data_IF_836335156331
#
_entry.id   IF_836335156331
#
_cell.length_a   1.000
_cell.length_b   1.000
_cell.length_c   1.000
_cell.angle_alpha   90.00
_cell.angle_beta   90.00
_cell.angle_gamma   90.00
#
_symmetry.space_group_name_H-M   'P 1'
#
loop_
_entity.id
_entity.type
_entity.pdbx_description
1 polymer ?
#
# COMPACT_ATOMS: atom_id res chain seq x y z
N UNK A 1 -27.00 24.37 6.64
CA UNK A 1 -27.03 25.10 5.67
C UNK A 1 -27.72 25.06 5.03
N UNK A 2 -28.25 26.42 4.14
CA UNK A 2 -29.17 26.90 3.48
C UNK A 2 -29.82 26.28 2.26
N UNK A 3 -30.34 25.02 2.18
CA UNK A 3 -31.04 24.33 0.91
C UNK A 3 -31.90 24.86 -0.16
N UNK A 4 -32.63 26.22 0.74
CA UNK A 4 -33.34 26.95 -0.27
C UNK A 4 -32.78 27.79 -0.97
N UNK A 5 -31.86 28.93 -0.86
CA UNK A 5 -30.72 28.96 -2.13
C UNK A 5 -30.45 28.27 -2.86
N UNK A 6 -30.16 27.14 -2.87
CA UNK A 6 -29.14 25.82 -3.56
C UNK A 6 -30.39 25.52 -4.43
N UNK A 7 -31.78 25.22 -3.78
CA UNK A 7 -32.51 24.88 -4.62
C UNK A 7 -33.21 26.42 -5.79
N UNK A 8 -33.10 27.32 -5.05
CA UNK A 8 -33.55 28.60 -6.01
C UNK A 8 -32.45 29.10 -7.08
N UNK A 9 -31.21 28.76 -6.74
CA UNK A 9 -30.28 29.13 -8.35
C UNK A 9 -30.22 27.37 -9.49
N UNK A 10 -31.33 26.42 -8.62
CA UNK A 10 -31.35 25.35 -9.91
C UNK A 10 -32.81 25.69 -10.53
N UNK A 11 -33.61 26.63 -10.17
CA UNK A 11 -34.67 26.84 -10.77
C UNK A 11 -34.48 27.80 -12.28
N UNK A 12 -33.35 28.02 -12.64
CA UNK A 12 -32.74 28.63 -14.14
C UNK A 12 -31.36 27.79 -14.80
N UNK A 13 -31.40 26.27 -14.22
CA UNK A 13 -29.97 25.57 -14.54
C UNK A 13 -30.16 24.60 -15.28
N UNK A 14 -29.63 23.99 -16.35
CA UNK A 14 -30.04 22.74 -16.79
C UNK A 14 -30.28 21.35 -16.37
N UNK A 15 -29.85 21.36 -14.57
CA UNK A 15 -30.60 20.10 -13.79
C UNK A 15 -31.84 20.14 -13.42
N UNK A 16 -32.80 19.53 -13.38
CA UNK A 16 -34.01 19.61 -12.63
C UNK A 16 -33.52 18.71 -10.86
N UNK A 17 -33.43 19.65 -10.29
CA UNK A 17 -33.02 19.35 -8.67
C UNK A 17 -34.36 19.97 -7.84
N UNK A 18 -34.57 18.64 -7.14
CA UNK A 18 -35.66 18.72 -6.30
C UNK A 18 -36.00 18.23 -5.01
N UNK A 19 -36.55 18.76 -3.75
CA UNK A 19 -36.31 18.14 -2.51
C UNK A 19 -37.22 16.98 -2.89
N UNK A 20 -36.60 16.06 -1.91
CA UNK A 20 -37.39 14.24 -1.96
C UNK A 20 -36.76 13.56 -0.69
N UNK A 21 -37.25 12.93 -0.09
CA UNK A 21 -37.09 11.99 0.79
C UNK A 21 -36.80 10.48 0.77
N UNK A 22 -35.79 9.91 1.80
CA UNK A 22 -35.00 8.69 1.53
C UNK A 22 -35.13 7.59 3.18
N UNK A 23 -35.40 6.92 2.96
CA UNK A 23 -35.87 6.63 4.59
C UNK A 23 -35.52 8.08 5.48
N UNK A 24 -36.80 8.11 5.51
CA UNK A 24 -37.16 9.42 6.41
C UNK A 24 -36.22 10.62 6.75
N UNK A 25 -35.23 10.37 5.67
CA UNK A 25 -34.38 11.28 5.96
C UNK A 25 -34.28 12.44 4.56
N UNK A 26 -34.50 13.61 4.61
CA UNK A 26 -34.42 14.74 3.96
C UNK A 26 -33.07 14.67 2.47
N UNK A 27 -33.75 14.69 1.36
CA UNK A 27 -32.73 14.64 0.20
C UNK A 27 -33.04 15.76 -1.14
N UNK A 28 -31.91 15.54 -1.48
CA UNK A 28 -31.91 16.12 -2.66
C UNK A 28 -32.21 15.18 -3.78
N UNK A 29 -32.97 15.08 -5.22
CA UNK A 29 -33.19 14.45 -5.96
C UNK A 29 -32.35 15.15 -7.29
N UNK A 30 -31.98 14.41 -7.91
CA UNK A 30 -31.44 14.86 -9.45
C UNK A 30 -32.13 13.96 -10.73
N UNK A 31 -32.73 14.27 -11.77
CA UNK A 31 -32.99 13.33 -12.64
C UNK A 31 -32.13 13.83 -13.91
N UNK A 32 -31.77 12.98 -14.69
CA UNK A 32 -31.08 12.97 -16.28
C UNK A 32 -30.77 11.88 -16.75
N UNK A 33 -31.33 12.30 -17.58
CA UNK A 33 -31.09 11.32 -19.48
C UNK A 33 -29.61 10.92 -19.82
N UNK A 34 -29.83 9.84 -19.52
CA UNK A 34 -28.31 9.42 -20.44
C UNK A 34 -28.59 7.96 -21.34
N UNK A 35 -28.30 8.49 -22.68
CA UNK A 35 -28.66 7.45 -23.73
C UNK A 35 -30.09 6.39 -23.26
N UNK A 36 -30.88 6.73 -23.26
CA UNK A 36 -32.65 6.96 -23.24
C UNK A 36 -32.55 6.07 -22.00
N UNK A 37 -31.95 6.08 -21.13
CA UNK A 37 -32.47 5.70 -19.71
C UNK A 37 -32.21 7.03 -18.86
N UNK A 38 -33.14 6.87 -17.85
CA UNK A 38 -33.13 7.53 -16.41
C UNK A 38 -32.31 6.96 -15.78
N UNK A 39 -31.50 8.52 -14.90
CA UNK A 39 -30.87 8.59 -14.23
C UNK A 39 -30.92 9.21 -13.06
N UNK A 40 -31.03 8.41 -12.15
CA UNK A 40 -31.44 9.50 -10.67
C UNK A 40 -30.60 9.68 -10.05
N UNK A 41 -29.98 10.98 -9.39
CA UNK A 41 -29.30 11.15 -8.32
C UNK A 41 -29.79 11.40 -6.50
N UNK A 42 -28.95 10.86 -5.71
CA UNK A 42 -29.77 11.34 -4.57
C UNK A 42 -28.61 11.93 -3.46
N UNK A 43 -29.06 13.02 -2.93
CA UNK A 43 -28.23 14.04 -2.14
C UNK A 43 -28.50 13.71 -0.89
N UNK A 44 -27.82 13.69 0.30
CA UNK A 44 -28.20 13.89 1.44
C UNK A 44 -28.46 14.77 1.78
N UNK A 45 -29.27 15.72 2.78
CA UNK A 45 -29.04 16.77 3.19
C UNK A 45 -28.19 16.70 4.67
N UNK A 46 -26.86 17.66 4.60
CA UNK A 46 -25.91 18.04 5.14
C UNK A 46 -26.09 19.08 6.34
N UNK A 47 -25.94 19.20 7.65
CA UNK A 47 -25.70 20.52 8.44
C UNK A 47 -24.84 21.71 7.90
N UNK A 48 -23.82 20.88 6.79
CA UNK A 48 -22.48 21.57 6.99
C UNK A 48 -21.76 20.59 6.14
N UNK A 49 -21.02 21.40 4.91
CA UNK A 49 -20.43 20.88 3.72
C UNK A 49 -18.92 20.43 4.38
N UNK A 50 -18.21 19.97 4.30
CA UNK A 50 -17.19 19.28 4.37
C UNK A 50 -16.03 19.23 3.37
N UNK A 51 -16.79 18.82 1.71
CA UNK A 51 -16.67 18.25 0.78
C UNK A 51 -17.49 18.67 -0.36
N UNK A 52 -17.13 17.99 -1.38
CA UNK A 52 -17.57 18.35 -2.49
C UNK A 52 -19.15 17.54 -2.41
N UNK A 53 -20.38 18.20 -2.48
CA UNK A 53 -21.87 17.42 -2.24
C UNK A 53 -21.58 15.92 -2.74
N UNK A 54 -21.92 15.00 -2.46
CA UNK A 54 -22.05 13.66 -2.80
C UNK A 54 -22.84 13.46 -3.00
N UNK A 55 -23.17 12.91 -4.33
CA UNK A 55 -24.78 11.76 -4.78
C UNK A 55 -24.09 10.21 -4.78
N UNK A 56 -25.77 10.09 -4.80
CA UNK A 56 -25.66 8.30 -4.83
C UNK A 56 -26.86 7.81 -6.11
N UNK A 57 -26.07 7.18 -6.81
CA UNK A 57 -26.88 6.20 -8.06
C UNK A 57 -28.20 5.51 -7.28
N UNK A 58 -29.27 6.01 -7.79
CA UNK A 58 -30.92 4.95 -6.86
C UNK A 58 -30.71 3.92 -8.17
N UNK A 59 -30.98 2.76 -7.61
CA UNK A 59 -31.14 1.72 -8.61
C UNK A 59 -29.90 1.35 -9.50
N UNK A 60 -28.73 1.37 -8.64
CA UNK A 60 -27.42 0.89 -9.83
C UNK A 60 -27.44 -0.50 -10.43
N UNK A 61 -28.08 -1.58 -9.92
CA UNK A 61 -28.18 -2.39 -10.48
C UNK A 61 -28.58 -2.67 -12.20
N UNK A 62 -29.92 -2.01 -12.57
CA UNK A 62 -30.42 -1.63 -13.33
C UNK A 62 -29.32 -1.33 -14.62
N UNK A 63 -28.37 -0.76 -14.36
CA UNK A 63 -27.04 -0.20 -15.09
C UNK A 63 -25.79 -1.36 -15.16
N UNK A 64 -25.88 -2.14 -14.50
CA UNK A 64 -25.20 -3.42 -14.61
C UNK A 64 -23.95 -2.72 -13.58
N UNK A 65 -22.63 -3.50 -13.55
CA UNK A 65 -21.51 -2.93 -12.89
C UNK A 65 -21.30 -2.10 -13.29
N UNK A 66 -21.07 -0.68 -12.78
CA UNK A 66 -20.33 0.40 -13.08
C UNK A 66 -19.28 0.71 -12.48
N UNK A 67 -17.99 1.03 -12.94
CA UNK A 67 -16.75 1.35 -12.25
C UNK A 67 -17.35 2.33 -11.26
N UNK A 68 -16.82 2.93 -10.15
CA UNK A 68 -16.81 4.03 -9.23
C UNK A 68 -18.17 4.20 -8.22
N UNK A 69 -19.05 2.97 -8.70
CA UNK A 69 -19.98 2.87 -8.06
C UNK A 69 -20.12 1.99 -7.06
N UNK A 70 -20.21 2.12 -5.88
CA UNK A 70 -20.25 1.25 -4.69
C UNK A 70 -21.54 0.84 -4.13
N UNK A 71 -22.43 -0.17 -4.04
CA UNK A 71 -23.36 -0.33 -3.64
C UNK A 71 -23.65 -0.21 -1.73
N UNK A 72 -24.06 0.56 -1.32
CA UNK A 72 -23.89 0.73 0.10
C UNK A 72 -24.99 -0.20 1.16
N UNK A 73 -24.58 -0.75 2.24
CA UNK A 73 -25.10 -1.61 2.75
C UNK A 73 -26.17 -0.47 4.03
N UNK A 74 -25.90 0.73 4.12
CA UNK A 74 -26.79 1.50 4.92
C UNK A 74 -27.99 2.11 4.26
N UNK A 75 -28.01 1.98 3.53
CA UNK A 75 -29.11 2.85 2.36
C UNK A 75 -29.26 1.95 1.01
N UNK A 76 -30.49 1.02 1.28
CA UNK A 76 -30.68 -0.38 0.21
C UNK A 76 -31.17 0.19 -0.83
N UNK A 77 -30.85 -0.33 -2.29
CA UNK A 77 -30.86 0.62 -3.24
C UNK A 77 -29.86 1.45 -3.73
N UNK A 78 -29.28 2.20 -3.25
CA UNK A 78 -28.81 3.07 -3.67
C UNK A 78 -27.29 2.61 -3.35
N UNK A 79 -26.33 3.41 -4.39
CA UNK A 79 -24.85 3.29 -5.21
C UNK A 79 -24.01 4.63 -4.89
N UNK A 80 -23.39 4.61 -3.69
CA UNK A 80 -21.90 5.65 -3.51
C UNK A 80 -21.32 6.05 -4.78
N UNK A 81 -21.05 7.10 -5.07
CA UNK A 81 -20.58 7.34 -6.51
C UNK A 81 -18.67 7.94 -5.99
N UNK A 82 -17.79 7.30 -6.84
CA UNK A 82 -16.61 8.29 -6.26
C UNK A 82 -16.75 9.25 -7.54
N UNK A 83 -16.43 10.11 -7.34
CA UNK A 83 -15.93 11.21 -8.63
C UNK A 83 -14.92 12.03 -8.04
N UNK A 84 -14.40 11.79 -7.08
CA UNK A 84 -12.51 12.88 -6.79
C UNK A 84 -12.17 11.85 -5.96
N UNK A 85 -10.53 11.35 -6.19
CA UNK A 85 -9.93 11.28 -5.69
C UNK A 85 -9.93 12.36 -4.30
N UNK A 86 -10.21 12.02 -2.76
CA UNK A 86 -10.58 12.35 -1.97
C UNK A 86 -9.93 13.67 -1.58
N UNK A 87 -8.66 13.78 -1.82
CA UNK A 87 -7.52 15.17 -1.20
C UNK A 87 -7.07 16.40 -2.47
N UNK A 88 -8.12 16.49 -3.86
CA UNK A 88 -7.40 17.11 -4.70
C UNK A 88 -7.93 18.40 -5.10
N UNK A 89 -9.31 19.03 -4.30
CA UNK A 89 -9.94 19.94 -4.32
C UNK A 89 -10.01 21.11 -3.28
N UNK A 90 -9.87 22.60 -3.30
CA UNK A 90 -10.26 23.32 -2.69
C UNK A 90 -11.66 23.68 -2.54
N UNK A 91 -12.42 23.56 -1.93
CA UNK A 91 -14.10 24.15 -2.34
C UNK A 91 -14.16 24.96 -1.31
N UNK A 92 -14.66 26.06 -2.08
CA UNK A 92 -15.18 27.09 -1.65
C UNK A 92 -16.79 27.33 -0.93
N UNK A 93 -16.95 26.92 -0.03
CA UNK A 93 -18.19 26.94 0.70
C UNK A 93 -18.96 28.13 1.26
N UNK A 94 -18.37 29.37 0.87
CA UNK A 94 -19.55 30.40 0.58
C UNK A 94 -20.34 30.24 -0.76
N UNK A 95 -20.00 29.45 -1.34
CA UNK A 95 -21.52 29.54 -2.86
C UNK A 95 -21.65 28.35 -2.89
N UNK A 96 -22.21 27.81 -1.97
CA UNK A 96 -22.65 26.15 -1.90
C UNK A 96 -23.51 25.50 -3.15
N UNK A 97 -23.91 26.52 -3.90
CA UNK A 97 -24.85 26.31 -5.36
C UNK A 97 -23.81 26.08 -6.31
N UNK A 98 -23.12 26.44 -6.35
CA UNK A 98 -21.87 26.53 -7.32
C UNK A 98 -21.07 25.00 -7.38
N UNK A 99 -20.67 24.69 -5.55
CA UNK A 99 -20.45 23.27 -5.18
C UNK A 99 -21.13 22.56 -5.89
N UNK A 100 -22.61 22.35 -5.79
CA UNK A 100 -23.54 21.31 -5.76
C UNK A 100 -23.48 20.91 -7.51
N UNK A 101 -23.81 22.53 -8.45
CA UNK A 101 -23.90 22.65 -9.95
C UNK A 101 -22.38 21.29 -10.17
N UNK A 102 -20.68 22.15 -10.16
CA UNK A 102 -19.80 21.11 -10.31
C UNK A 102 -20.02 19.67 -9.92
N UNK A 103 -20.84 19.28 -8.90
CA UNK A 103 -20.57 17.81 -8.09
C UNK A 103 -21.39 17.16 -9.14
N UNK A 104 -23.04 18.07 -9.58
CA UNK A 104 -23.84 16.65 -10.22
C UNK A 104 -23.27 16.95 -11.96
N UNK A 105 -22.64 18.14 -12.33
CA UNK A 105 -21.92 17.86 -13.89
C UNK A 105 -20.56 16.76 -13.55
N UNK A 106 -19.95 16.72 -12.83
CA UNK A 106 -18.68 15.83 -12.38
C UNK A 106 -19.71 14.34 -12.43
N UNK A 107 -21.08 14.54 -11.81
CA UNK A 107 -21.48 12.52 -11.40
C UNK A 107 -22.31 12.53 -13.04
N UNK A 108 -22.89 13.32 -13.41
CA UNK A 108 -23.22 12.82 -14.74
C UNK A 108 -22.41 12.47 -15.69
N UNK A 109 -20.91 13.09 -15.62
CA UNK A 109 -20.12 13.04 -17.08
C UNK A 109 -19.83 11.82 -16.66
N UNK A 110 -19.38 11.40 -15.36
CA UNK A 110 -18.45 9.82 -15.33
C UNK A 110 -19.56 9.04 -15.66
N UNK A 111 -20.64 8.94 -14.85
CA UNK A 111 -21.97 8.11 -15.43
C UNK A 111 -22.48 7.99 -16.68
N UNK A 112 -22.40 9.20 -17.53
CA UNK A 112 -22.12 9.02 -19.03
C UNK A 112 -21.41 8.56 -19.94
N UNK A 113 -20.27 8.57 -19.19
CA UNK A 113 -19.03 8.11 -19.47
C UNK A 113 -19.60 6.29 -19.59
N UNK A 114 -19.23 6.08 -18.50
CA UNK A 114 -19.44 4.55 -17.72
C UNK A 114 -20.53 3.89 -18.17
N UNK A 115 -21.64 4.72 -18.66
CA UNK A 115 -23.11 3.94 -19.20
C UNK A 115 -22.73 3.46 -21.03
N UNK A 116 -22.35 4.48 -21.33
CA UNK A 116 -22.31 4.84 -22.69
C UNK A 116 -20.98 3.93 -23.68
N UNK A 117 -19.81 4.27 -22.78
CA UNK A 117 -18.69 3.52 -23.31
C UNK A 117 -17.80 2.15 -22.25
N UNK A 118 -18.58 0.84 -22.95
CA UNK A 118 -18.36 0.08 -21.95
C UNK A 118 -16.60 -0.41 -22.10
N UNK A 119 -15.98 0.26 -23.03
CA UNK A 119 -14.38 -0.05 -22.91
C UNK A 119 -13.54 0.89 -21.89
N UNK A 120 -14.05 1.86 -21.64
CA UNK A 120 -14.21 3.07 -20.65
C UNK A 120 -14.41 2.27 -19.29
N UNK A 121 -15.78 2.30 -18.64
CA UNK A 121 -15.95 1.38 -17.87
C UNK A 121 -15.44 0.29 -17.36
N UNK A 122 -14.90 -0.96 -18.60
CA UNK A 122 -13.85 -1.68 -18.06
C UNK A 122 -12.80 -1.45 -17.91
N UNK A 123 -12.20 -0.56 -18.38
CA UNK A 123 -10.47 0.00 -17.88
C UNK A 123 -10.54 0.99 -16.95
N UNK A 124 -11.69 1.59 -16.18
CA UNK A 124 -12.18 2.02 -15.20
C UNK A 124 -12.40 0.91 -13.91
N UNK A 125 -12.54 -0.18 -13.85
CA UNK A 125 -13.34 -1.45 -13.31
C UNK A 125 -11.64 -2.07 -13.08
N UNK A 126 -11.31 -1.90 -13.98
CA UNK A 126 -9.93 -2.69 -13.82
C UNK A 126 -9.30 -1.57 -13.34
N UNK A 127 -8.69 0.02 -13.22
CA UNK A 127 -8.36 0.76 -12.83
C UNK A 127 -8.38 0.61 -10.75
N UNK A 128 -9.97 0.62 -10.43
CA UNK A 128 -10.35 0.06 -9.51
C UNK A 128 -10.16 -0.85 -8.73
N UNK A 129 -9.41 -2.18 -9.33
CA UNK A 129 -9.86 -3.29 -8.97
C UNK A 129 -9.53 -3.90 -7.43
N UNK A 130 -8.39 -3.26 -6.81
CA UNK A 130 -8.36 -3.55 -5.68
C UNK A 130 -9.32 -2.81 -4.72
N UNK A 131 -9.31 -1.99 -5.22
CA UNK A 131 -10.68 -1.52 -4.13
C UNK A 131 -11.73 -2.40 -4.32
N UNK A 132 -12.66 -2.20 -5.45
CA UNK A 132 -13.71 -3.36 -5.69
C UNK A 132 -13.54 -4.91 -4.87
N UNK A 133 -12.20 -5.22 -5.35
CA UNK A 133 -11.69 -6.53 -4.85
C UNK A 133 -11.93 -6.51 -3.18
N UNK A 134 -11.68 -5.52 -2.55
CA UNK A 134 -11.70 -5.56 -0.90
C UNK A 134 -13.20 -5.41 -0.49
N UNK A 135 -14.23 -4.09 -1.43
CA UNK A 135 -15.48 -3.92 -1.21
C UNK A 135 -15.96 -5.33 -1.35
N UNK A 136 -16.16 -6.00 -2.33
CA UNK A 136 -16.92 -7.33 -2.88
C UNK A 136 -16.56 -8.28 -2.26
N UNK A 137 -15.66 -8.58 -1.71
CA UNK A 137 -15.54 -9.85 -1.03
C UNK A 137 -15.21 -9.65 0.66
N UNK A 138 -15.51 -8.81 1.11
CA UNK A 138 -15.22 -8.48 2.61
C UNK A 138 -16.14 -9.11 3.35
N UNK A 139 -17.23 -9.37 2.90
CA UNK A 139 -18.37 -10.55 3.78
C UNK A 139 -17.79 -11.97 3.37
N UNK A 140 -16.70 -12.11 2.46
CA UNK A 140 -16.38 -13.91 2.32
C UNK A 140 -15.02 -13.81 3.35
N UNK A 141 -14.63 -13.08 4.23
CA UNK A 141 -13.66 -12.91 5.29
C UNK A 141 -13.96 -13.28 5.96
N UNK A 142 -13.00 -13.79 7.27
CA UNK A 142 -13.18 -14.45 8.48
C UNK A 142 -12.65 -13.21 9.59
N UNK A 143 -13.40 -13.10 10.64
CA UNK A 143 -13.54 -12.00 11.24
C UNK A 143 -12.23 -11.49 11.73
N UNK A 144 -11.45 -10.23 11.39
CA UNK A 144 -9.74 -10.19 11.38
C UNK A 144 -9.81 -10.86 10.10
N UNK A 145 -9.61 -10.08 8.79
CA UNK A 145 -8.06 -10.09 7.89
C UNK A 145 -7.11 -9.81 8.71
N UNK A 146 -6.20 -11.06 8.46
CA UNK A 146 -4.88 -10.89 8.76
C UNK A 146 -4.46 -10.50 7.53
N UNK A 147 -4.02 -9.37 7.19
CA UNK A 147 -2.70 -9.13 6.32
C UNK A 147 -1.77 -10.35 5.77
N UNK A 148 -2.15 -10.34 4.44
CA UNK A 148 -0.65 -11.38 4.16
C UNK A 148 0.07 -10.17 3.05
N UNK A 149 1.63 -9.99 4.19
CA UNK A 149 2.58 -9.01 3.34
C UNK A 149 3.50 -10.05 2.46
N UNK A 150 3.26 -9.79 1.01
CA UNK A 150 3.98 -10.33 0.07
C UNK A 150 5.48 -9.47 -0.26
N UNK A 151 6.63 -10.69 0.12
CA UNK A 151 7.80 -9.64 0.05
C UNK A 151 8.49 -9.87 -1.01
N UNK A 152 8.24 -10.08 -2.05
CA UNK A 152 8.71 -10.35 -3.59
C UNK A 152 9.46 -8.60 -3.77
N UNK A 153 10.35 -9.40 -4.23
CA UNK A 153 10.40 -7.98 -5.54
C UNK A 153 10.29 -8.44 -6.86
N UNK A 154 9.79 -9.44 -7.52
CA UNK A 154 9.51 -10.02 -8.96
C UNK A 154 8.08 -10.28 -9.07
N UNK A 155 7.33 -9.54 -9.71
CA UNK A 155 5.75 -10.19 -9.88
C UNK A 155 5.68 -11.39 -10.89
N UNK A 156 6.11 -11.70 -11.31
CA UNK A 156 6.55 -13.36 -11.96
C UNK A 156 6.08 -14.19 -10.96
N UNK A 157 5.64 -15.88 -11.78
CA UNK A 157 5.55 -16.76 -10.97
C UNK A 157 6.84 -17.13 -10.18
N UNK A 158 6.64 -17.12 -8.95
CA UNK A 158 7.24 -17.27 -7.82
C UNK A 158 6.98 -18.01 -6.69
N UNK A 159 7.30 -19.11 -6.28
CA UNK A 159 7.09 -20.07 -4.89
C UNK A 159 6.85 -19.09 -3.98
N UNK A 160 6.24 -19.19 -2.76
CA UNK A 160 5.69 -18.89 -1.78
C UNK A 160 5.70 -19.48 -0.05
N UNK A 161 6.91 -19.41 0.40
CA UNK A 161 6.53 -19.94 1.79
C UNK A 161 5.48 -18.82 3.23
N UNK A 162 4.66 -19.48 3.40
CA UNK A 162 3.67 -18.81 4.25
C UNK A 162 4.17 -18.95 5.48
N UNK A 163 4.70 -17.55 6.27
CA UNK A 163 4.49 -17.80 7.96
C UNK A 163 3.41 -16.91 8.72
N UNK A 164 3.47 -17.67 9.96
CA UNK A 164 2.07 -17.37 10.81
C UNK A 164 2.84 -16.12 11.14
N UNK A 165 1.54 -15.13 12.27
CA UNK A 165 1.46 -14.28 12.94
C UNK A 165 1.88 -14.59 14.28
N UNK A 166 3.10 -13.41 14.68
CA UNK A 166 3.44 -14.04 15.90
C UNK A 166 2.79 -13.42 17.29
N UNK A 167 2.26 -12.44 17.06
CA UNK A 167 1.11 -11.76 17.97
C UNK A 167 -0.60 -11.92 17.32
N UNK A 168 -1.27 -12.93 17.22
CA UNK A 168 -2.64 -13.16 16.35
C UNK A 168 -3.76 -13.00 17.17
N UNK A 169 -3.33 -12.00 18.28
CA UNK A 169 -5.03 -11.44 19.25
C UNK A 169 -3.96 -9.99 18.89
N UNK A 170 -3.29 -9.74 18.30
CA UNK A 170 -2.58 -8.09 18.09
C UNK A 170 -3.17 -7.43 16.94
N UNK A 171 -4.53 -6.22 17.27
CA UNK A 171 -4.88 -5.69 15.91
C UNK A 171 -4.12 -4.86 15.15
N UNK A 172 -4.18 -5.12 13.73
CA UNK A 172 -3.24 -4.77 12.57
C UNK A 172 -1.85 -4.50 12.97
N UNK A 173 -0.88 -5.15 12.93
CA UNK A 173 -0.01 -5.07 12.99
C UNK A 173 1.21 -6.22 12.02
N UNK A 174 2.46 -5.99 11.74
CA UNK A 174 3.05 -6.68 10.88
C UNK A 174 2.89 -7.90 11.86
N UNK A 175 3.73 -8.08 12.85
CA UNK A 175 3.57 -9.33 13.76
C UNK A 175 2.20 -9.75 13.32
N UNK A 176 0.98 -9.25 13.73
CA UNK A 176 -0.41 -9.85 13.59
C UNK A 176 -0.46 -10.55 12.33
N UNK A 177 0.16 -10.11 11.28
CA UNK A 177 -0.31 -10.57 9.92
C UNK A 177 0.54 -12.12 9.48
N UNK A 178 0.14 -12.29 8.27
CA UNK A 178 0.88 -13.48 7.89
C UNK A 178 2.00 -13.24 6.92
N UNK A 179 3.20 -14.02 6.72
CA UNK A 179 4.11 -13.14 5.69
C UNK A 179 4.19 -14.14 4.82
N UNK A 180 4.81 -13.36 3.58
CA UNK A 180 4.86 -14.41 2.18
C UNK A 180 6.30 -13.99 1.81
N UNK A 181 7.40 -15.02 1.81
CA UNK A 181 8.55 -15.04 1.64
C UNK A 181 8.73 -15.94 0.39
N UNK A 182 9.70 -15.12 -0.74
CA UNK A 182 10.09 -15.77 -1.68
C UNK A 182 10.59 -17.45 -1.01
N UNK A 183 10.22 -18.60 -1.97
CA UNK A 183 11.32 -19.62 -1.82
C UNK A 183 13.00 -19.23 -2.15
N UNK A 184 12.76 -18.74 -3.25
CA UNK A 184 14.62 -18.35 -3.56
C UNK A 184 14.72 -16.76 -3.86
N UNK A 185 15.96 -16.08 -3.92
CA UNK A 185 15.88 -15.11 -3.67
C UNK A 185 15.59 -13.93 -3.01
N UNK A 186 14.99 -14.64 -1.64
CA UNK A 186 14.66 -13.61 -0.57
C UNK A 186 16.00 -12.65 0.03
N UNK A 187 15.43 -11.30 0.50
CA UNK A 187 16.09 -10.14 0.97
C UNK A 187 16.44 -10.43 2.28
N UNK A 188 16.89 -10.50 2.81
CA UNK A 188 17.79 -10.83 4.39
C UNK A 188 17.51 -9.68 4.97
N UNK A 189 17.72 -8.57 5.00
CA UNK A 189 17.37 -7.56 5.31
C UNK A 189 15.45 -7.25 5.68
N UNK A 190 14.57 -7.94 4.79
CA UNK A 190 13.25 -8.12 4.62
C UNK A 190 13.08 -8.73 5.69
N UNK A 191 13.90 -9.86 5.55
CA UNK A 191 13.61 -11.14 6.60
C UNK A 191 13.55 -10.88 7.96
N UNK A 192 14.56 -10.06 8.16
CA UNK A 192 14.78 -9.91 9.33
C UNK A 192 13.93 -8.88 9.95
N UNK A 193 13.34 -7.59 9.45
CA UNK A 193 12.20 -6.60 9.36
C UNK A 193 11.04 -7.51 9.95
N UNK A 194 11.12 -8.14 8.93
CA UNK A 194 9.71 -9.24 9.38
C UNK A 194 9.76 -10.02 10.51
N UNK A 195 10.93 -10.20 11.00
CA UNK A 195 11.58 -11.40 12.15
C UNK A 195 10.98 -12.69 11.43
N UNK A 196 11.56 -12.79 10.73
CA UNK A 196 11.00 -14.50 10.34
C UNK A 196 11.47 -15.24 11.27
N UNK A 197 13.01 -15.66 11.81
CA UNK A 197 13.35 -16.48 12.35
C UNK A 197 12.23 -16.69 13.87
N UNK A 198 11.75 -15.67 14.38
CA UNK A 198 10.70 -16.13 15.27
C UNK A 198 9.23 -16.00 14.34
N UNK A 199 9.02 -16.63 13.41
CA UNK A 199 7.75 -17.18 12.98
C UNK A 199 7.77 -18.65 12.86
N UNK A 200 6.99 -19.08 12.83
CA UNK A 200 6.43 -20.55 12.34
C UNK A 200 5.77 -20.47 10.88
N UNK A 201 6.94 -21.03 10.34
CA UNK A 201 6.11 -21.88 8.79
C UNK A 201 5.22 -22.36 9.08
N UNK A 202 3.68 -21.77 8.02
CA UNK A 202 2.47 -22.90 7.81
C UNK A 202 2.98 -23.72 7.23
N UNK A 203 3.19 -24.99 8.23
CA UNK A 203 3.13 -26.77 7.36
C UNK A 203 1.68 -26.78 6.66
N UNK A 204 1.76 -27.71 5.59
CA UNK A 204 0.97 -28.00 4.86
C UNK A 204 0.53 -27.32 4.18
N UNK A 205 1.26 -25.82 3.87
CA UNK A 205 0.99 -24.49 2.99
C UNK A 205 1.28 -24.81 1.33
N UNK A 206 1.09 -24.20 0.36
CA UNK A 206 1.97 -24.09 -0.62
C UNK A 206 1.54 -22.61 -1.50
N UNK A 207 2.66 -21.54 -1.11
CA UNK A 207 1.81 -20.21 -1.65
C UNK A 207 2.41 -19.99 -3.09
N UNK A 208 1.99 -19.31 -3.96
CA UNK A 208 2.79 -18.56 -4.82
C UNK A 208 2.30 -17.51 -5.51
N UNK A 209 2.67 -16.44 -6.10
CA UNK A 209 2.49 -15.46 -6.84
C UNK A 209 1.99 -15.87 -8.36
N UNK A 210 0.89 -15.42 -8.63
CA UNK A 210 0.24 -15.90 -10.25
C UNK A 210 0.30 -14.34 -11.13
N UNK A 211 1.07 -13.97 -12.06
CA UNK A 211 0.66 -12.92 -13.19
C UNK A 211 -0.44 -13.44 -13.77
N UNK A 212 -1.59 -12.53 -13.90
CA UNK A 212 -2.69 -12.88 -14.51
C UNK A 212 -2.84 -11.48 -15.88
N UNK A 213 -2.88 -11.89 -17.23
CA UNK A 213 -2.92 -11.34 -18.42
C UNK A 213 -4.06 -10.62 -18.50
N UNK A 214 -5.36 -11.19 -19.15
CA UNK A 214 -6.67 -10.76 -19.08
C UNK A 214 -7.49 -11.70 -18.09
N UNK A 215 -8.37 -10.56 -17.35
CA UNK A 215 -8.80 -11.23 -15.92
C UNK A 215 -10.58 -10.54 -16.58
N UNK A 216 -11.81 -10.92 -15.94
CA UNK A 216 -12.81 -10.16 -15.74
C UNK A 216 -12.31 -9.20 -14.73
N UNK A 217 -12.78 -8.08 -15.03
CA UNK A 217 -12.93 -7.10 -14.06
C UNK A 217 -13.81 -6.82 -12.80
N UNK A 218 -15.09 -7.73 -12.75
CA UNK A 218 -16.44 -7.93 -12.45
C UNK A 218 -15.92 -8.95 -11.31
N UNK A 219 -15.41 -8.33 -10.15
CA UNK A 219 -15.61 -9.43 -8.91
C UNK A 219 -16.92 -9.66 -8.18
N UNK A 220 -17.17 -11.14 -8.27
CA UNK A 220 -18.14 -11.54 -7.72
C UNK A 220 -18.51 -11.88 -5.65
N UNK A 221 -19.38 -11.50 -5.71
CA UNK A 221 -19.93 -11.67 -3.65
C UNK A 221 -19.86 -12.60 -3.53
N UNK A 222 -19.70 -13.66 -3.76
CA UNK A 222 -20.35 -14.79 -3.15
C UNK A 222 -19.02 -16.13 -3.78
N UNK A 223 -18.93 -17.01 -2.86
CA UNK A 223 -17.59 -18.21 -2.28
C UNK A 223 -17.60 -19.07 -4.08
N UNK A 224 -18.97 -19.06 -4.73
CA UNK A 224 -19.09 -20.33 -5.96
C UNK A 224 -18.75 -19.33 -6.62
N UNK A 225 -19.47 -17.63 -6.89
CA UNK A 225 -18.93 -17.05 -7.94
C UNK A 225 -17.36 -16.65 -8.28
N UNK A 226 -16.68 -16.70 -6.78
CA UNK A 226 -15.33 -16.59 -6.70
C UNK A 226 -14.65 -17.38 -7.40
N UNK A 227 -15.09 -18.37 -7.01
CA UNK A 227 -14.53 -20.37 -7.53
C UNK A 227 -14.29 -20.10 -8.81
N UNK A 228 -15.46 -19.95 -9.52
CA UNK A 228 -15.45 -19.17 -11.11
C UNK A 228 -15.05 -18.44 -11.26
N UNK A 229 -14.85 -17.23 -10.67
CA UNK A 229 -13.43 -16.45 -11.55
C UNK A 229 -12.41 -17.03 -11.44
N UNK A 230 -11.61 -17.70 -9.96
CA UNK A 230 -10.50 -17.99 -9.90
C UNK A 230 -10.07 -19.12 -11.06
N UNK A 231 -11.08 -19.72 -11.48
CA UNK A 231 -11.14 -21.20 -12.64
C UNK A 231 -10.68 -20.76 -14.29
N UNK A 232 -11.52 -19.39 -14.44
CA UNK A 232 -11.59 -18.57 -15.18
C UNK A 232 -9.82 -17.79 -15.39
N UNK A 233 -9.87 -17.29 -14.82
CA UNK A 233 -8.46 -16.47 -14.46
C UNK A 233 -7.12 -17.01 -14.74
N UNK A 234 -7.19 -18.38 -14.10
CA UNK A 234 -5.94 -19.54 -14.52
C UNK A 234 -6.30 -20.11 -15.70
N UNK A 235 -7.32 -20.47 -16.25
CA UNK A 235 -7.04 -21.18 -17.66
C UNK A 235 -6.29 -20.03 -18.37
N UNK A 236 -6.26 -18.13 -18.39
CA UNK A 236 -6.34 -17.75 -19.31
C UNK A 236 -4.55 -17.05 -18.83
N UNK A 237 -4.04 -17.53 -17.76
CA UNK A 237 -2.79 -17.61 -17.60
C UNK A 237 -1.63 -17.37 -19.09
N UNK A 238 -0.90 -16.85 -18.67
CA UNK A 238 0.11 -16.71 -19.60
C UNK A 238 0.69 -18.24 -19.69
N UNK A 239 1.08 -18.31 -21.16
CA UNK A 239 2.19 -19.79 -21.79
C UNK A 239 3.32 -20.06 -20.56
N UNK A 240 4.23 -19.54 -20.38
CA UNK A 240 4.87 -19.49 -19.50
C UNK A 240 4.84 -19.50 -18.09
N UNK A 241 3.87 -18.65 -17.56
CA UNK A 241 3.37 -18.67 -16.21
C UNK A 241 2.56 -20.40 -15.45
N UNK A 242 1.87 -20.69 -16.77
CA UNK A 242 1.09 -21.57 -16.86
C UNK A 242 1.87 -22.74 -16.60
N UNK A 243 2.75 -22.91 -17.75
CA UNK A 243 4.10 -24.36 -18.24
C UNK A 243 4.55 -24.35 -16.32
N UNK A 244 4.96 -23.42 -15.70
CA UNK A 244 5.33 -23.23 -14.40
C UNK A 244 4.47 -23.74 -13.68
N UNK A 245 3.67 -23.40 -13.40
CA UNK A 245 2.35 -23.51 -12.53
C UNK A 245 2.18 -25.37 -12.56
N UNK A 246 2.11 -25.29 -13.71
CA UNK A 246 1.87 -26.74 -14.05
C UNK A 246 2.87 -27.75 -12.94
N UNK A 247 3.91 -27.38 -13.20
CA UNK A 247 5.42 -28.20 -12.75
C UNK A 247 5.49 -27.72 -11.19
N UNK A 248 5.81 -27.04 -10.91
CA UNK A 248 6.16 -26.44 -9.42
C UNK A 248 5.25 -26.56 -8.51
N UNK A 249 3.68 -25.62 -8.81
CA UNK A 249 2.26 -25.65 -8.30
C UNK A 249 1.39 -26.66 -7.86
N UNK A 250 1.39 -26.77 -9.08
CA UNK A 250 -0.72 -27.56 -9.73
C UNK A 250 -0.10 -28.98 -8.71
N UNK A 251 1.04 -29.84 -8.69
CA UNK A 251 1.22 -31.58 -8.81
C UNK A 251 1.27 -31.04 -7.00
N UNK A 252 1.28 -29.70 -6.50
CA UNK A 252 1.66 -29.85 -4.66
C UNK A 252 0.91 -30.41 -4.57
N UNK A 253 1.01 -31.57 -3.00
CA UNK A 253 -0.44 -31.69 -2.20
C UNK A 253 -0.10 -30.80 -0.97
N UNK A 254 -1.34 -30.08 -0.84
CA UNK A 254 -1.58 -29.50 0.51
C UNK A 254 -2.77 -29.60 1.01
N UNK A 255 -2.84 -28.83 2.07
CA UNK A 255 -4.09 -28.27 2.76
C UNK A 255 -4.68 -27.25 2.66
N UNK A 256 -3.51 -26.10 2.08
CA UNK A 256 -4.12 -24.90 2.09
C UNK A 256 -3.08 -24.29 1.22
N UNK A 257 -3.56 -23.13 -0.06
CA UNK A 257 -2.88 -23.12 -1.66
C UNK A 257 -3.06 -20.83 -0.82
N UNK A 258 -1.94 -20.26 -1.02
CA UNK A 258 -2.24 -19.30 -0.77
C UNK A 258 -1.47 -18.58 -2.19
N UNK A 259 -2.64 -17.58 -3.07
CA UNK A 259 -2.42 -17.38 -4.30
C UNK A 259 -2.60 -15.71 -3.90
N UNK A 260 -1.25 -15.23 -4.58
CA UNK A 260 -1.26 -13.72 -4.43
C UNK A 260 -1.48 -13.65 -6.02
N UNK A 261 -2.52 -12.88 -6.56
CA UNK A 261 -2.64 -12.89 -7.76
C UNK A 261 -2.04 -11.09 -8.01
N UNK A 262 -1.75 -10.70 -9.37
CA UNK A 262 -1.10 -9.86 -10.07
C UNK A 262 -1.54 -9.51 -11.16
N UNK A 263 -2.28 -7.83 -11.63
CA UNK A 263 -2.28 -7.92 -12.67
C UNK A 263 -1.96 -6.80 -13.41
N UNK A 264 -1.41 -5.65 -14.40
CA UNK A 264 -1.62 -4.84 -14.87
C UNK A 264 -2.93 -4.05 -15.43
N UNK A 265 -2.99 -2.82 -14.26
CA UNK A 265 -4.00 -2.21 -14.62
C UNK A 265 -3.84 -0.65 -15.20
N UNK A 266 -4.55 0.14 -15.73
CA UNK A 266 -4.27 1.69 -16.14
C UNK A 266 -3.52 2.50 -15.27
N UNK A 267 -3.88 1.95 -13.55
CA UNK A 267 -2.79 2.97 -12.27
C UNK A 267 -1.61 2.30 -12.21
N UNK A 268 -1.32 1.32 -12.89
CA UNK A 268 0.01 0.38 -12.85
C UNK A 268 -0.24 -0.87 -12.52
N UNK A 269 -0.11 -1.77 -11.36
CA UNK A 269 -0.02 -2.99 -10.82
C UNK A 269 -1.12 -3.29 -9.53
N UNK A 270 -2.26 -3.94 -9.69
CA UNK A 270 -3.27 -4.90 -8.78
C UNK A 270 -2.43 -5.68 -7.90
N UNK A 271 -2.83 -5.72 -6.66
CA UNK A 271 -2.44 -6.83 -6.19
C UNK A 271 -3.47 -7.74 -5.09
N UNK A 272 -3.99 -8.89 -5.23
CA UNK A 272 -5.09 -9.67 -4.87
C UNK A 272 -4.60 -10.94 -3.90
N UNK A 273 -5.24 -11.28 -2.93
CA UNK A 273 -4.88 -12.47 -2.53
C UNK A 273 -5.94 -13.30 -2.32
N UNK A 274 -5.83 -14.60 -2.99
CA UNK A 274 -7.15 -16.19 -2.46
C UNK A 274 -6.25 -17.14 -2.05
N UNK A 275 -6.78 -17.39 -0.61
CA UNK A 275 -7.03 -18.53 0.19
C UNK A 275 -7.69 -19.79 -0.26
N UNK A 276 -7.16 -21.07 -0.27
CA UNK A 276 -8.09 -22.42 -0.18
C UNK A 276 -7.61 -23.03 0.60
N UNK A 277 -8.67 -23.77 0.90
CA UNK A 277 -8.41 -24.50 2.49
C UNK A 277 -9.18 -25.39 2.40
N UNK A 278 -8.86 -27.05 3.52
CA UNK A 278 -9.15 -28.59 2.85
C UNK A 278 -8.79 -28.62 4.32
N UNK A 279 -9.05 -29.65 4.73
CA UNK A 279 -8.65 -30.58 5.85
C UNK A 279 -7.79 -31.96 5.69
N UNK A 280 -7.70 -31.97 4.81
CA UNK A 280 -7.17 -33.19 3.83
C UNK A 280 -5.92 -32.64 2.85
N UNK A 281 -4.83 -32.78 2.77
CA UNK A 281 -3.69 -32.65 1.50
C UNK A 281 -4.10 -33.23 0.37
N UNK A 282 -4.66 -32.13 -0.83
CA UNK A 282 -4.98 -32.53 -2.22
C UNK A 282 -4.32 -31.49 -3.39
N UNK A 283 -4.22 -32.09 -3.90
CA UNK A 283 -3.58 -31.33 -5.33
C UNK A 283 -4.28 -30.35 -5.76
N UNK A 284 -3.92 -29.24 -6.48
CA UNK A 284 -4.59 -27.94 -6.62
C UNK A 284 -5.93 -28.26 -7.22
N UNK A 285 -7.26 -27.65 -7.27
CA UNK A 285 -8.35 -27.71 -7.58
C UNK A 285 -8.39 -26.97 -9.15
N UNK A 286 -7.77 -27.94 -10.37
CA UNK A 286 -7.94 -26.90 -11.58
C UNK A 286 -9.09 -26.94 -12.25
N UNK A 287 -10.41 -28.36 -11.37
CA UNK A 287 -11.42 -28.10 -11.96
C UNK A 287 -12.82 -27.64 -11.39
N UNK A 288 -13.89 -27.36 -11.63
CA UNK A 288 -14.89 -27.08 -11.36
C UNK A 288 -15.54 -27.97 -9.77
N UNK A 289 -15.69 -28.85 -10.64
CA UNK A 289 -15.88 -30.60 -9.38
C UNK A 289 -15.13 -30.44 -8.35
N UNK A 290 -13.63 -30.06 -8.22
CA UNK A 290 -12.31 -30.35 -7.80
C UNK A 290 -12.61 -29.06 -6.47
N UNK A 291 -13.02 -28.03 -7.09
CA UNK A 291 -12.72 -26.77 -6.66
C UNK A 291 -13.93 -26.44 -5.63
N UNK A 292 -15.27 -26.97 -5.82
CA UNK A 292 -15.90 -27.17 -4.84
C UNK A 292 -16.10 -28.04 -3.99
N UNK A 293 -15.10 -28.72 -3.74
CA UNK A 293 -14.23 -29.18 -2.28
C UNK A 293 -13.52 -28.41 -1.32
N UNK A 294 -13.31 -27.37 -2.03
CA UNK A 294 -12.40 -26.30 -1.21
C UNK A 294 -13.33 -25.36 -0.73
N UNK A 295 -12.84 -24.71 0.59
CA UNK A 295 -13.06 -23.86 0.70
C UNK A 295 -11.96 -22.40 0.38
N UNK A 296 -12.85 -21.06 -0.50
CA UNK A 296 -12.29 -19.93 -0.86
C UNK A 296 -12.47 -18.99 0.33
N UNK A 297 -11.30 -18.37 0.64
CA UNK A 297 -11.33 -17.47 1.40
C UNK A 297 -10.44 -16.06 0.65
N UNK A 298 -10.96 -14.74 0.06
CA UNK A 298 -9.83 -13.39 -0.17
C UNK A 298 -9.05 -13.41 0.81
N UNK A 299 -8.03 -12.52 0.28
CA UNK A 299 -6.98 -12.53 1.61
C UNK A 299 -6.39 -11.26 1.01
N UNK A 300 -6.28 -9.82 2.09
CA UNK A 300 -5.63 -8.24 2.16
C UNK A 300 -4.20 -9.04 2.00
N UNK A 301 -3.84 -8.26 0.48
CA UNK A 301 -2.01 -8.63 0.25
C UNK A 301 -1.64 -7.03 -0.20
N UNK A 302 -0.67 -7.16 0.82
CA UNK A 302 0.46 -6.00 1.01
C UNK A 302 1.36 -6.10 0.73
N UNK A 303 1.78 -5.87 -0.84
CA UNK A 303 3.42 -5.79 -1.59
C UNK A 303 4.30 -5.35 -0.73
N UNK A 304 5.71 -5.99 0.08
CA UNK A 304 6.69 -5.31 0.72
C UNK A 304 7.82 -5.60 -0.03
N UNK A 305 8.13 -4.43 -0.75
CA UNK A 305 9.10 -4.58 -1.98
C UNK A 305 9.59 -3.17 -1.99
N UNK A 306 11.16 -2.63 -1.85
CA UNK A 306 11.72 -1.40 -2.32
C UNK A 306 10.95 -0.63 -3.13
N UNK A 307 10.91 -1.10 -4.17
CA UNK A 307 10.75 -0.42 -5.95
C UNK A 307 9.13 -0.18 -5.36
N UNK A 308 8.18 -0.25 -4.71
CA UNK A 308 6.70 0.37 -4.46
C UNK A 308 6.79 1.22 -2.73
N UNK A 309 7.46 0.50 -2.06
CA UNK A 309 7.46 1.15 -0.87
C UNK A 309 8.54 2.67 -0.72
N UNK A 310 9.70 2.90 -1.58
CA UNK A 310 10.57 3.90 -1.32
C UNK A 310 9.70 4.63 -1.99
N UNK A 311 9.38 5.22 -3.12
CA UNK A 311 8.40 5.92 -3.47
C UNK A 311 7.33 6.61 -2.45
N UNK A 312 6.77 5.51 -2.09
CA UNK A 312 5.48 6.40 -1.62
C UNK A 312 5.56 6.33 -0.26
N UNK A 313 6.99 6.05 0.18
CA UNK A 313 6.98 6.21 1.41
C UNK A 313 7.58 7.95 1.63
N UNK A 314 7.91 8.55 0.82
CA UNK A 314 8.59 10.09 0.10
C UNK A 314 9.91 9.81 0.41
N UNK A 315 10.95 8.58 0.28
CA UNK A 315 12.25 8.54 -0.68
C UNK A 315 12.30 8.36 -1.40
N UNK A 316 13.35 8.73 -1.95
CA UNK A 316 14.38 9.09 -2.99
C UNK A 316 14.85 7.60 -3.23
N UNK A 317 14.61 7.29 -4.38
CA UNK A 317 14.98 5.69 -5.04
C UNK A 317 16.77 5.88 -5.60
N UNK A 318 17.22 7.14 -6.12
CA UNK A 318 18.42 8.08 -6.61
C UNK A 318 19.16 7.71 -6.29
N UNK A 319 19.36 7.57 -4.51
CA UNK A 319 19.72 7.31 -3.46
C UNK A 319 20.72 6.22 -2.73
N UNK A 320 19.88 5.18 -3.50
CA UNK A 320 19.60 3.75 -2.69
C UNK A 320 20.98 3.36 -3.33
N UNK A 321 22.10 4.03 -4.01
CA UNK A 321 23.04 3.56 -4.30
C UNK A 321 24.44 4.57 -3.45
N UNK A 322 24.04 5.28 -2.67
CA UNK A 322 24.62 6.54 -1.74
C UNK A 322 25.21 5.90 -0.64
N UNK A 323 26.91 6.28 -0.71
CA UNK A 323 27.15 5.84 0.79
C UNK A 323 27.48 7.12 1.66
N UNK A 324 26.97 7.45 2.84
CA UNK A 324 27.17 8.53 3.68
C UNK A 324 28.50 8.15 4.63
N UNK A 325 29.19 8.68 5.20
CA UNK A 325 30.34 8.61 6.18
C UNK A 325 29.43 9.74 7.12
N UNK A 326 29.03 9.01 8.39
CA UNK A 326 28.34 10.42 10.00
C UNK A 326 29.29 9.79 10.63
N UNK A 327 29.90 11.17 10.61
CA UNK A 327 31.14 10.93 11.95
C UNK A 327 30.61 12.41 13.09
N UNK A 328 30.39 11.60 14.63
CA UNK A 328 29.69 12.25 15.63
C UNK A 328 28.22 11.62 15.27
N UNK A 329 27.47 10.72 16.28
CA UNK A 329 26.22 10.41 16.51
C UNK A 329 25.48 10.71 17.55
N UNK A 330 25.97 12.07 18.21
CA UNK A 330 25.24 12.67 19.65
C UNK A 330 24.02 13.40 18.84
N UNK A 331 23.15 14.51 19.66
CA UNK A 331 21.97 15.04 19.73
C UNK A 331 21.51 15.14 17.96
N UNK A 332 22.72 15.60 17.13
CA UNK A 332 22.63 16.35 16.12
C UNK A 332 22.46 14.81 15.26
N UNK A 333 23.79 14.45 15.23
CA UNK A 333 24.22 13.19 14.42
C UNK A 333 23.67 12.53 14.33
N UNK A 334 22.45 11.96 15.03
CA UNK A 334 21.85 10.93 15.26
C UNK A 334 20.12 11.05 14.50
N UNK A 335 19.91 12.68 14.35
CA UNK A 335 18.78 12.90 13.91
C UNK A 335 19.49 13.15 12.39
N UNK A 336 20.53 13.19 12.45
CA UNK A 336 20.84 13.50 10.59
C UNK A 336 20.83 11.74 10.04
N UNK A 337 21.55 11.08 10.81
CA UNK A 337 21.30 9.60 10.32
C UNK A 337 20.11 9.39 9.62
N UNK A 338 18.83 9.68 10.72
CA UNK A 338 17.89 8.93 10.78
C UNK A 338 17.20 10.00 9.60
N UNK A 339 16.99 10.97 9.32
CA UNK A 339 16.45 11.55 7.71
C UNK A 339 17.51 11.26 6.44
N UNK A 340 18.45 10.71 6.96
CA UNK A 340 19.27 10.49 5.29
C UNK A 340 18.77 8.54 5.20
N UNK A 341 18.93 8.39 6.43
CA UNK A 341 17.84 7.06 6.11
C UNK A 341 16.13 6.47 5.32
N UNK A 342 15.46 8.39 6.00
CA UNK A 342 14.01 8.20 5.68
C UNK A 342 14.31 8.58 4.10
N UNK A 343 15.42 10.04 3.50
CA UNK A 343 15.54 10.29 2.26
C UNK A 343 15.97 8.78 1.28
N UNK A 344 16.36 7.44 1.84
CA UNK A 344 16.13 6.67 0.94
C UNK A 344 17.98 6.66 0.71
N UNK A 345 18.77 7.02 1.30
CA UNK A 345 19.98 6.51 1.39
C UNK A 345 20.09 5.13 1.75
N UNK A 346 21.29 4.62 0.82
CA UNK A 346 21.40 3.08 0.61
C UNK A 346 22.66 2.56 2.00
N UNK A 347 23.31 3.25 2.01
CA UNK A 347 24.20 2.99 3.30
C UNK A 347 24.88 4.49 4.12
N UNK A 348 24.36 3.44 5.25
CA UNK A 348 25.47 4.93 6.40
C UNK A 348 26.94 4.40 7.14
N UNK A 349 27.64 4.66 7.21
CA UNK A 349 28.78 4.09 7.89
C UNK A 349 28.63 5.52 8.99
N UNK A 350 28.72 5.01 10.85
CA UNK A 350 28.60 6.08 11.61
C UNK A 350 29.72 5.70 12.64
N UNK A 351 30.63 6.91 13.10
CA UNK A 351 31.73 6.77 13.50
C UNK A 351 31.46 7.66 14.93
N UNK A 352 31.63 6.94 16.35
CA UNK A 352 31.15 7.74 17.32
C UNK A 352 32.23 6.74 18.16
N UNK A 353 32.63 7.83 19.21
CA UNK A 353 33.52 6.86 20.27
C UNK A 353 32.93 6.61 21.28
N UNK A 354 31.87 7.28 21.69
CA UNK A 354 31.28 7.03 22.83
C UNK A 354 29.96 6.19 23.29
N UNK A 355 29.83 6.04 24.56
CA UNK A 355 28.71 4.87 24.66
C UNK A 355 27.17 6.73 25.44
N UNK A 356 25.86 5.64 25.00
CA UNK A 356 25.32 6.47 25.25
C UNK A 356 25.09 6.39 26.86
N UNK A 357 24.55 7.48 27.46
CA UNK A 357 24.05 7.52 28.76
C UNK A 357 22.78 8.26 29.14
N UNK A 358 22.49 7.87 30.33
CA UNK A 358 21.13 8.46 30.57
C UNK A 358 20.81 9.95 30.26
N UNK A 359 21.92 11.02 30.32
CA UNK A 359 22.17 12.37 30.14
C UNK A 359 21.76 12.69 28.99
N UNK A 360 22.09 11.85 27.95
CA UNK A 360 21.33 11.69 26.81
C UNK A 360 19.99 12.17 26.05
N UNK A 361 18.92 11.47 26.99
CA UNK A 361 18.09 10.30 26.79
C UNK A 361 16.97 11.98 25.82
N UNK A 362 17.04 13.17 26.87
CA UNK A 362 16.14 14.07 26.34
C UNK A 362 16.51 14.49 24.71
N UNK A 363 17.76 13.93 24.59
CA UNK A 363 17.86 15.04 22.63
C UNK A 363 18.99 14.16 21.81
N UNK A 364 18.68 12.69 22.36
CA UNK A 364 19.34 11.90 21.64
C UNK A 364 18.04 11.02 20.83
N UNK A 365 18.31 10.63 19.71
CA UNK A 365 16.97 9.41 19.19
C UNK A 365 17.24 7.97 19.90
N UNK A 366 18.47 8.07 20.66
CA UNK A 366 18.22 6.65 20.73
C UNK A 366 17.41 6.41 22.37
N UNK A 367 15.78 5.31 22.73
CA UNK A 367 15.79 4.91 23.48
C UNK A 367 16.58 4.47 24.84
N UNK A 368 15.72 4.38 25.38
CA UNK A 368 16.56 4.29 27.28
C UNK A 368 17.18 3.00 27.37
N UNK A 369 16.49 1.85 26.30
CA UNK A 369 16.77 0.36 26.48
C UNK A 369 18.39 0.19 26.12
N UNK A 370 19.05 1.31 25.68
CA UNK A 370 19.92 1.36 24.76
C UNK A 370 21.01 1.83 25.62
N UNK A 371 20.72 2.27 27.19
CA UNK A 371 22.31 2.94 28.35
C UNK A 371 22.63 1.75 27.98
N UNK A 372 24.28 2.69 28.17
CA UNK A 372 25.30 1.99 27.99
C UNK A 372 25.74 1.39 26.68
N UNK A 373 24.85 0.86 25.72
CA UNK A 373 25.82 0.56 24.34
C UNK A 373 26.54 1.61 23.85
N UNK A 374 27.64 0.94 22.91
CA UNK A 374 28.30 2.13 22.23
C UNK A 374 27.48 3.02 21.18
N UNK A 375 27.39 4.43 20.95
CA UNK A 375 26.00 5.32 20.14
C UNK A 375 26.36 4.57 18.36
N UNK A 376 26.94 4.49 18.02
CA UNK A 376 27.50 4.58 16.71
C UNK A 376 26.72 3.15 16.43
N UNK A 377 26.71 1.95 17.24
CA UNK A 377 26.29 0.85 16.99
C UNK A 377 24.59 1.33 17.48
N UNK A 378 24.22 1.44 18.53
CA UNK A 378 23.38 1.25 18.92
C UNK A 378 22.15 2.41 17.58
N UNK A 379 22.35 3.40 17.08
CA UNK A 379 22.13 4.02 15.60
C UNK A 379 21.97 3.06 14.92
N UNK A 380 22.90 2.60 14.44
CA UNK A 380 23.24 1.42 13.32
C UNK A 380 22.01 0.34 13.60
N UNK A 381 21.69 0.11 14.14
CA UNK A 381 20.91 -0.72 14.54
C UNK A 381 19.35 -0.02 14.98
N UNK A 382 19.04 0.60 15.68
CA UNK A 382 17.53 1.76 15.63
C UNK A 382 17.70 1.85 13.75
N UNK A 383 18.24 2.64 13.07
CA UNK A 383 18.34 2.43 11.71
C UNK A 383 17.64 1.58 10.85
N UNK A 384 18.36 0.41 10.83
CA UNK A 384 18.66 -1.10 10.04
C UNK A 384 16.96 -1.72 10.83
N UNK A 385 16.52 -1.33 11.91
CA UNK A 385 15.11 -2.28 12.66
C UNK A 385 13.94 -0.62 11.70
N UNK A 386 14.31 0.44 11.76
CA UNK A 386 13.34 1.48 10.97
C UNK A 386 13.14 1.17 9.46
N UNK A 387 14.59 1.59 8.49
CA UNK A 387 14.17 1.50 7.55
C UNK A 387 15.28 -0.44 6.73
N UNK A 388 14.12 -1.37 6.11
CA UNK A 388 14.23 -2.94 5.95
C UNK A 388 15.11 -2.26 4.60
N UNK A 389 15.52 -1.58 3.57
CA UNK A 389 16.66 -1.61 3.14
C UNK A 389 17.86 -1.09 3.18
N UNK A 390 18.27 -0.18 4.40
CA UNK A 390 19.10 0.75 4.38
C UNK A 390 20.41 -0.20 4.72
N UNK A 391 21.45 -0.34 4.20
CA UNK A 391 22.93 -0.53 5.54
C UNK A 391 22.91 0.13 6.52
N UNK A 392 23.27 0.01 7.84
CA UNK A 392 23.92 0.88 8.37
C UNK A 392 25.10 -0.17 9.42
N UNK A 393 26.07 0.51 9.31
CA UNK A 393 27.58 -0.12 10.15
C UNK A 393 27.58 1.16 11.14
N UNK A 394 28.18 0.49 12.67
CA UNK A 394 28.60 1.37 13.47
C UNK A 394 29.89 1.38 13.43
N UNK A 395 30.82 1.68 14.11
CA UNK A 395 31.95 1.98 14.22
C UNK A 395 32.68 2.95 15.80
N UNK A 396 33.62 2.63 17.04
CA UNK A 396 34.14 3.45 17.75
C UNK A 396 35.33 3.91 17.54
N UNK A 397 35.32 5.17 16.48
CA UNK A 397 36.72 5.27 16.22
C UNK A 397 36.28 7.02 16.19
N UNK A 398 37.37 7.61 16.25
CA UNK A 398 37.24 9.26 16.07
C UNK A 398 37.20 9.61 14.95
N UNK A 399 36.86 10.84 14.70
CA UNK A 399 37.10 11.58 13.16
C UNK A 399 38.01 11.63 12.42
N UNK A 400 39.62 11.68 13.63
CA UNK A 400 40.47 12.09 13.07
C UNK A 400 41.51 10.28 12.30
N UNK A 401 40.43 9.42 13.22
CA UNK A 401 40.77 8.26 12.44
C UNK A 401 40.89 7.94 10.80
N UNK A 402 39.74 8.50 10.07
CA UNK A 402 39.11 9.09 9.35
C UNK A 402 39.94 10.03 8.63
N UNK A 403 40.90 10.52 8.94
CA UNK A 403 41.85 11.34 8.39
C UNK A 403 42.86 10.91 6.67
N UNK A 404 42.16 10.40 5.95
CA UNK A 404 42.88 9.34 4.92
C UNK A 404 42.02 9.75 4.00
N UNK A 405 42.53 10.13 3.00
CA UNK A 405 42.12 10.17 1.25
C UNK A 405 41.29 9.43 0.89
N UNK A 406 42.06 7.90 0.87
CA UNK A 406 41.46 7.10 -0.08
C UNK A 406 40.31 6.29 0.88
N UNK A 407 40.01 6.76 2.61
CA UNK A 407 38.56 5.95 2.59
C UNK A 407 37.69 7.12 2.63
N UNK A 408 38.08 8.51 2.98
CA UNK A 408 36.87 9.49 2.31
C UNK A 408 36.06 9.08 1.05
N UNK A 409 37.14 9.26 -0.14
CA UNK A 409 37.07 8.91 -1.57
C UNK A 409 35.86 7.60 -1.29
N UNK A 410 36.13 6.62 -0.68
CA UNK A 410 34.56 5.55 -1.02
C UNK A 410 33.83 5.95 -0.45
N UNK A 411 33.42 7.63 -0.24
CA UNK A 411 31.72 7.74 0.17
C UNK A 411 31.70 8.98 -0.56
N UNK A 412 30.11 8.78 -0.80
CA UNK A 412 29.63 10.05 -1.49
C UNK A 412 29.55 11.33 -1.08
N UNK A 413 29.26 11.39 0.36
CA UNK A 413 28.87 12.28 1.36
C UNK A 413 29.76 11.99 2.91
N UNK A 414 30.26 12.47 3.11
CA UNK A 414 30.77 12.63 4.54
C UNK A 414 29.92 13.98 5.62
N UNK A 415 29.87 13.48 6.48
CA UNK A 415 29.33 14.63 7.35
C UNK A 415 29.53 14.72 9.22
N UNK A 416 30.13 16.09 9.32
CA UNK A 416 30.45 16.16 10.42
C UNK A 416 29.87 16.89 11.56
N UNK A 417 29.33 15.69 12.70
CA UNK A 417 28.00 16.40 13.77
C UNK A 417 29.03 15.85 14.90
N UNK A 418 30.44 16.14 15.30
CA UNK A 418 30.84 16.26 16.46
C UNK A 418 30.83 17.37 17.67
N UNK A 419 31.23 17.48 18.58
CA UNK A 419 30.98 18.57 19.49
C UNK A 419 32.58 18.67 19.97
N UNK A 420 33.57 18.95 18.93
CA UNK A 420 34.78 19.32 19.41
C UNK A 420 35.81 19.49 18.18
N UNK A 421 35.75 21.24 18.39
CA UNK A 421 35.97 22.47 17.45
C UNK A 421 37.68 21.91 17.31
N UNK A 422 38.72 21.79 18.54
CA UNK A 422 39.63 21.45 17.78
C UNK A 422 40.00 20.42 17.04
N UNK A 423 39.49 19.13 17.03
CA UNK A 423 39.36 18.24 15.76
C UNK A 423 38.71 18.36 14.68
N UNK A 424 37.67 19.13 14.76
CA UNK A 424 37.09 19.53 13.27
C UNK A 424 38.18 20.95 12.78
N UNK A 425 38.61 21.11 12.98
CA UNK A 425 39.69 22.37 12.67
C UNK A 425 40.76 21.54 12.09
N UNK A 426 41.21 20.35 12.76
CA UNK A 426 42.38 19.89 12.46
C UNK A 426 42.20 19.01 11.42
N UNK A 427 41.11 18.20 11.15
CA UNK A 427 40.54 17.95 10.16
C UNK A 427 39.95 18.71 8.70
N UNK A 428 39.67 19.82 8.90
CA UNK A 428 39.48 20.89 8.25
C UNK A 428 40.84 21.22 7.02
N UNK A 429 41.45 21.52 8.26
CA UNK A 429 42.97 21.49 7.73
C UNK A 429 43.70 20.54 6.93
N UNK A 430 43.08 19.59 6.86
CA UNK A 430 43.61 17.97 6.07
C UNK A 430 42.79 18.38 4.72
N UNK A 431 41.82 18.60 4.95
CA UNK A 431 40.64 18.29 3.87
C UNK A 431 41.34 19.70 2.60
N UNK A 432 41.62 20.95 3.13
CA UNK A 432 42.16 21.64 2.35
C UNK A 432 43.34 21.51 1.71
N UNK A 433 43.96 20.69 2.53
CA UNK A 433 45.04 20.05 1.98
C UNK A 433 45.33 18.64 0.78
N UNK A 434 44.30 18.16 0.95
CA UNK A 434 44.24 16.67 0.35
C UNK A 434 43.04 17.07 -0.94
N UNK A 435 42.32 18.14 -0.79
CA UNK A 435 41.19 18.45 -1.68
C UNK A 435 39.90 17.86 -2.04
N UNK A 436 40.13 17.22 -1.23
CA UNK A 436 38.25 16.69 -0.48
C UNK A 436 37.34 17.15 -0.44
N UNK A 437 36.09 17.19 -1.22
CA UNK A 437 35.65 18.48 -1.43
C UNK A 437 33.87 18.26 -0.78
N UNK A 438 33.55 16.76 -0.38
CA UNK A 438 32.31 15.93 -0.51
C UNK A 438 32.03 16.18 1.40
N UNK A 439 32.51 17.04 1.61
CA UNK A 439 32.25 16.92 3.53
C UNK A 439 30.98 18.01 4.09
N UNK A 440 30.01 17.86 4.45
CA UNK A 440 29.75 18.86 5.28
C UNK A 440 29.62 19.08 6.80
#
# INVERSE_FOLDING_TARGET
MDYASVLEYFLDSEFEVQPSSYSDLDTLSVCVEIDGRLVSLVHFCVDELQQLPHFFLKDPVSFGVLAHVLTTQNFGGLGSICVNHLDSVSVNFERPELAFEESIRRHVKLLRSLITDSEFNQSELLREFSTNWYTNTKGMMSKSPKTLYCTSCVANFTQLDIYKPISPDSVMSISASFTALPYEGNDQNVARFFKIGSRQQQKDAAGCILPLQSIDPVIPHNADGLKTWLLDALQRLPHGTKSRADKELFPIRAKEFWLVLNMATPSGKAWVGVKLSLDKKRAFPLTSEKMRLWKIEPTFVEVFNKELMLPRSGANPSLDNKKVLLTGCGSVGSEIAHKLGAAGIGRIDIVDPDRFSTSNLYRHTLDGNMTDWPKALAVAFQLQAKFPWLKADGYRNSLLDYRKRDVLSAYDLVVIAIGAPTHERLFHDYLVKSGVKRVL
#
